data_IF_278161663488
#
_entry.id   IF_278161663488
#
_cell.length_a   1.000
_cell.length_b   1.000
_cell.length_c   1.000
_cell.angle_alpha   90.00
_cell.angle_beta   90.00
_cell.angle_gamma   90.00
#
_symmetry.space_group_name_H-M   'P 1'
#
loop_
_entity.id
_entity.type
_entity.pdbx_description
1 polymer ?
#
# COMPACT_ATOMS: atom_id res chain seq x y z
N UNK A 1 -15.51 7.32 -5.43
CA UNK A 1 -15.50 5.77 -5.08
C UNK A 1 -14.78 6.08 -3.67
N UNK A 2 -15.40 4.75 -2.71
CA UNK A 2 -14.40 4.64 -1.70
C UNK A 2 -14.91 3.06 -0.61
N UNK A 3 -13.72 2.89 0.22
CA UNK A 3 -13.56 1.45 0.66
C UNK A 3 -14.74 1.63 2.29
N UNK A 4 -15.67 0.70 2.23
CA UNK A 4 -16.44 0.80 3.54
C UNK A 4 -15.23 -0.45 4.69
N UNK A 5 -15.87 0.42 6.18
CA UNK A 5 -15.12 -0.24 7.02
C UNK A 5 -15.81 -1.84 7.31
N UNK A 6 -15.63 -2.76 7.14
CA UNK A 6 -16.38 -4.12 7.06
C UNK A 6 -16.90 -4.38 8.28
N UNK A 7 -16.59 -4.01 9.18
CA UNK A 7 -17.13 -4.60 10.55
C UNK A 7 -18.31 -3.32 11.29
N UNK A 8 -18.64 -2.59 10.46
CA UNK A 8 -20.56 -1.78 10.04
C UNK A 8 -21.10 -1.87 9.39
N UNK A 9 -20.61 -3.56 8.33
CA UNK A 9 -21.92 -3.56 7.16
C UNK A 9 -21.46 -5.30 7.18
N UNK A 10 -22.03 -5.65 8.20
CA UNK A 10 -22.02 -7.39 8.81
C UNK A 10 -23.01 -8.33 7.84
N UNK A 11 -24.05 -7.25 7.97
CA UNK A 11 -24.74 -7.69 6.19
C UNK A 11 -24.31 -8.46 4.71
N UNK A 12 -23.38 -7.28 4.64
CA UNK A 12 -22.76 -7.73 3.36
C UNK A 12 -21.39 -8.42 3.38
N UNK A 13 -20.37 -8.84 4.85
CA UNK A 13 -19.99 -9.32 4.90
C UNK A 13 -20.23 -11.16 5.23
N UNK A 14 -21.55 -11.18 5.67
CA UNK A 14 -22.03 -12.52 5.52
C UNK A 14 -22.36 -13.25 4.35
N UNK A 15 -22.44 -12.44 2.78
CA UNK A 15 -22.65 -12.95 2.21
C UNK A 15 -21.37 -13.92 1.79
N UNK A 16 -21.75 -15.33 1.59
CA UNK A 16 -20.74 -16.29 0.96
C UNK A 16 -20.15 -16.10 -0.67
N UNK A 17 -18.68 -16.42 -0.44
CA UNK A 17 -18.27 -16.21 -1.53
C UNK A 17 -18.19 -17.15 -2.66
N UNK A 18 -19.32 -17.47 -2.40
CA UNK A 18 -19.78 -19.15 -3.88
C UNK A 18 -20.91 -18.16 -4.28
N UNK A 19 -21.23 -17.00 -3.46
CA UNK A 19 -22.62 -15.76 -4.63
C UNK A 19 -21.64 -15.23 -5.34
N UNK A 20 -20.00 -14.80 -5.51
CA UNK A 20 -18.96 -14.00 -6.30
C UNK A 20 -18.75 -14.51 -7.51
N UNK A 21 -18.48 -13.89 -8.76
CA UNK A 21 -18.01 -14.47 -9.80
C UNK A 21 -16.72 -13.72 -10.37
N UNK A 22 -15.83 -14.66 -10.77
CA UNK A 22 -14.88 -13.92 -11.84
C UNK A 22 -14.99 -13.08 -12.46
N UNK A 23 -13.63 -12.54 -12.70
CA UNK A 23 -14.19 -11.18 -13.82
C UNK A 23 -13.60 -11.43 -15.09
N UNK A 24 -12.69 -12.47 -15.04
CA UNK A 24 -12.84 -13.66 -16.82
C UNK A 24 -11.21 -12.92 -17.66
N UNK A 25 -11.45 -12.16 -17.20
CA UNK A 25 -10.65 -11.45 -18.28
C UNK A 25 -9.56 -10.52 -17.91
N UNK A 26 -8.09 -10.10 -17.97
CA UNK A 26 -7.22 -9.23 -17.78
C UNK A 26 -6.33 -9.39 -16.05
N UNK A 27 -5.44 -8.53 -15.68
CA UNK A 27 -4.39 -8.78 -14.20
C UNK A 27 -5.83 -9.23 -13.19
N UNK A 28 -6.81 -9.15 -13.51
CA UNK A 28 -7.87 -9.07 -12.23
C UNK A 28 -9.19 -10.09 -12.47
N UNK A 29 -8.92 -11.19 -13.51
CA UNK A 29 -9.70 -12.14 -14.15
C UNK A 29 -10.33 -13.43 -12.72
N UNK A 30 -9.65 -13.38 -12.35
CA UNK A 30 -9.60 -14.21 -11.00
C UNK A 30 -9.90 -13.61 -9.52
N UNK A 31 -10.14 -12.48 -9.81
CA UNK A 31 -11.00 -11.93 -8.72
C UNK A 31 -12.28 -12.45 -8.51
N UNK A 32 -12.87 -12.89 -7.52
CA UNK A 32 -14.01 -13.14 -6.67
C UNK A 32 -15.02 -11.70 -7.00
N UNK A 33 -15.61 -11.38 -7.46
CA UNK A 33 -16.52 -9.87 -7.25
C UNK A 33 -18.28 -10.06 -6.85
N UNK A 34 -18.48 -9.49 -6.18
CA UNK A 34 -20.24 -9.49 -6.17
C UNK A 34 -20.28 -8.00 -6.39
N UNK A 35 -20.94 -7.99 -7.47
CA UNK A 35 -21.65 -6.35 -7.50
C UNK A 35 -23.42 -6.30 -7.02
N UNK A 36 -23.92 -5.40 -6.06
CA UNK A 36 -25.06 -5.06 -5.67
C UNK A 36 -25.11 -3.62 -5.50
N UNK A 37 -26.62 -2.97 -5.84
CA UNK A 37 -27.17 -2.23 -5.13
C UNK A 37 -27.63 -1.46 -4.03
N UNK A 38 -27.26 -0.82 -2.93
CA UNK A 38 -27.64 -0.16 -1.80
C UNK A 38 -27.83 0.94 -1.54
N UNK A 39 -28.76 1.49 -0.86
CA UNK A 39 -28.86 2.61 -0.04
C UNK A 39 -27.43 2.85 1.29
N UNK A 40 -26.83 3.71 1.06
CA UNK A 40 -25.55 3.88 1.51
C UNK A 40 -25.77 5.85 2.02
N UNK A 41 -25.71 6.34 3.26
CA UNK A 41 -25.53 7.54 3.80
C UNK A 41 -26.72 8.52 3.01
N UNK A 42 -27.73 7.60 2.98
CA UNK A 42 -29.00 8.57 1.94
C UNK A 42 -29.52 8.36 0.68
N UNK A 43 -28.35 8.07 0.18
CA UNK A 43 -28.30 7.70 -1.61
C UNK A 43 -28.31 6.50 -1.98
N UNK A 44 -28.55 5.76 -3.04
CA UNK A 44 -28.84 4.78 -3.61
C UNK A 44 -26.97 4.52 -3.90
N UNK A 45 -26.22 4.04 -4.10
CA UNK A 45 -24.64 3.58 -4.48
C UNK A 45 -24.86 1.95 -5.17
N UNK A 46 -23.66 1.77 -5.75
CA UNK A 46 -23.33 0.96 -6.62
C UNK A 46 -22.35 0.56 -5.23
N UNK A 47 -22.54 -0.77 -5.26
CA UNK A 47 -21.71 -1.68 -3.41
C UNK A 47 -20.97 -2.81 -4.59
N UNK A 48 -19.57 -2.74 -4.65
CA UNK A 48 -18.61 -3.99 -5.41
C UNK A 48 -18.11 -4.85 -4.07
N UNK A 49 -18.43 -5.89 -4.03
CA UNK A 49 -17.94 -6.53 -3.12
C UNK A 49 -16.80 -7.50 -3.53
N UNK A 50 -15.57 -7.38 -3.15
CA UNK A 50 -14.37 -8.57 -3.80
C UNK A 50 -13.44 -8.75 -2.52
N UNK A 51 -13.06 -9.99 -3.18
CA UNK A 51 -11.82 -10.65 -2.35
C UNK A 51 -10.12 -10.47 -2.62
N UNK A 52 -9.21 -9.86 -1.44
CA UNK A 52 -8.33 -9.83 -1.86
C UNK A 52 -7.40 -10.55 -1.26
N UNK A 53 -6.46 -11.00 -1.77
CA UNK A 53 -5.23 -12.04 -1.48
C UNK A 53 -4.65 -11.23 -0.09
N UNK A 54 -3.86 -9.78 -0.61
CA UNK A 54 -2.80 -9.15 -0.08
C UNK A 54 -3.56 -8.94 1.80
N UNK A 55 -4.93 -8.73 1.58
CA UNK A 55 -5.70 -8.25 2.80
C UNK A 55 -5.95 -9.77 3.26
N UNK A 56 -6.17 -10.69 2.81
CA UNK A 56 -6.41 -12.06 3.83
C UNK A 56 -5.20 -12.40 4.09
N UNK A 57 -3.96 -12.39 3.66
CA UNK A 57 -3.00 -12.73 3.99
C UNK A 57 -1.85 -11.87 5.25
N UNK A 58 -2.85 -10.83 5.46
CA UNK A 58 -2.11 -9.98 6.45
C UNK A 58 -3.09 -10.18 7.55
N UNK A 59 -4.47 -10.60 7.56
CA UNK A 59 -5.22 -11.17 8.41
C UNK A 59 -4.91 -12.20 8.91
N UNK A 60 -4.28 -13.14 8.02
CA UNK A 60 -3.99 -14.33 8.69
C UNK A 60 -3.08 -14.35 9.77
N UNK A 61 -2.15 -13.86 9.03
CA UNK A 61 -0.74 -13.15 9.76
C UNK A 61 -0.96 -12.53 11.37
N UNK A 62 -2.15 -11.55 10.89
CA UNK A 62 -2.03 -10.67 12.41
C UNK A 62 -2.88 -11.92 13.18
N UNK A 63 -3.86 -12.37 12.94
CA UNK A 63 -4.42 -13.33 13.72
C UNK A 63 -3.64 -14.35 14.34
N UNK A 64 -2.93 -15.30 13.00
CA UNK A 64 -1.27 -16.26 14.35
C UNK A 64 -0.83 -15.48 14.92
N UNK A 65 -0.45 -14.14 14.86
CA UNK A 65 0.76 -13.55 15.93
C UNK A 65 -0.07 -13.07 17.06
N UNK A 66 -1.53 -12.75 17.14
CA UNK A 66 -2.45 -12.05 18.24
C UNK A 66 -2.32 -13.73 18.69
N UNK A 67 -2.74 -15.02 18.02
CA UNK A 67 -3.06 -16.05 18.81
C UNK A 67 -1.55 -16.48 19.20
N UNK A 68 -0.51 -16.79 19.29
CA UNK A 68 0.65 -17.33 19.59
C UNK A 68 1.09 -16.23 20.75
N UNK A 69 0.79 -15.27 20.81
CA UNK A 69 1.23 -14.70 22.02
C UNK A 69 0.28 -14.93 23.39
N UNK A 70 -1.29 -14.78 23.06
CA UNK A 70 -2.13 -15.40 23.97
C UNK A 70 -1.79 -16.78 24.27
N UNK A 71 -1.70 -17.78 23.84
CA UNK A 71 -1.22 -18.97 24.03
C UNK A 71 -0.29 -19.14 25.05
N UNK A 72 1.38 -18.53 24.26
CA UNK A 72 2.06 -17.88 25.06
C UNK A 72 1.87 -17.59 26.77
N UNK A 73 0.78 -16.65 26.99
CA UNK A 73 1.06 -16.00 27.99
C UNK A 73 0.01 -16.74 28.67
N UNK A 74 -1.11 -17.22 28.23
CA UNK A 74 -1.70 -18.26 28.84
C UNK A 74 -0.98 -19.42 29.45
N UNK A 75 -0.11 -20.36 28.62
CA UNK A 75 0.88 -21.48 29.38
C UNK A 75 1.72 -21.14 30.08
N UNK A 76 2.24 -19.78 30.25
CA UNK A 76 2.72 -19.20 31.63
C UNK A 76 1.82 -18.76 32.39
N UNK A 77 0.33 -18.47 32.16
CA UNK A 77 -0.25 -18.44 33.39
C UNK A 77 -0.67 -20.14 34.18
N UNK A 78 -1.00 -20.87 33.22
CA UNK A 78 -1.03 -22.22 33.57
C UNK A 78 0.35 -22.90 34.42
N UNK A 79 1.62 -22.82 33.98
CA UNK A 79 2.45 -22.85 34.79
C UNK A 79 2.38 -22.18 36.05
N UNK A 80 2.59 -21.28 36.28
CA UNK A 80 2.22 -20.39 37.50
C UNK A 80 1.30 -21.21 38.50
N UNK A 81 0.08 -21.58 37.73
CA UNK A 81 -0.87 -21.80 38.79
C UNK A 81 -0.65 -23.37 39.04
N UNK A 82 0.25 -23.97 38.53
CA UNK A 82 0.89 -25.31 39.15
C UNK A 82 1.50 -25.11 40.66
N UNK A 83 1.96 -24.09 40.57
CA UNK A 83 3.38 -23.66 41.79
C UNK A 83 2.12 -23.77 43.09
N UNK A 84 2.15 -24.55 44.53
CA UNK A 84 2.02 -24.75 45.55
C UNK A 84 1.57 -22.94 46.10
N UNK A 85 -0.17 -22.69 46.06
CA UNK A 85 -0.16 -21.50 47.39
C UNK A 85 -0.58 -20.07 45.66
N UNK A 86 -0.17 -20.35 44.77
CA UNK A 86 -0.33 -19.79 43.47
C UNK A 86 -1.68 -19.09 42.63
N UNK A 87 -1.86 -18.06 42.08
CA UNK A 87 -2.82 -17.91 41.50
C UNK A 87 -3.74 -16.37 41.94
N UNK A 88 -4.99 -16.26 41.35
CA UNK A 88 -5.65 -15.87 41.64
C UNK A 88 -6.40 -15.53 42.55
N UNK A 89 -6.30 -14.71 43.87
CA UNK A 89 -7.25 -15.29 45.15
C UNK A 89 -8.46 -15.14 44.96
N UNK A 90 -9.22 -14.52 43.92
CA UNK A 90 -10.39 -14.06 43.75
C UNK A 90 -11.51 -14.99 42.28
N UNK A 91 -12.23 -15.44 42.11
CA UNK A 91 -12.86 -15.82 40.73
C UNK A 91 -12.93 -14.42 40.06
N UNK A 92 -12.98 -13.21 40.42
CA UNK A 92 -12.96 -12.15 39.35
C UNK A 92 -11.68 -11.80 39.34
N UNK A 93 -10.84 -11.93 39.89
CA UNK A 93 -9.57 -11.52 39.23
C UNK A 93 -8.97 -12.27 38.30
N UNK A 94 -9.19 -13.50 38.14
CA UNK A 94 -9.54 -14.68 37.15
C UNK A 94 -10.25 -14.27 35.97
N UNK A 95 -11.36 -13.93 36.24
CA UNK A 95 -12.26 -13.51 35.08
C UNK A 95 -11.43 -12.15 34.37
N UNK A 96 -11.33 -11.29 35.17
CA UNK A 96 -10.35 -9.82 34.46
C UNK A 96 -9.53 -10.27 33.79
N UNK A 97 -8.58 -11.65 33.97
CA UNK A 97 -7.40 -11.90 33.29
C UNK A 97 -7.84 -12.31 32.15
N UNK A 98 -8.89 -13.09 31.97
CA UNK A 98 -9.37 -14.01 31.01
C UNK A 98 -10.24 -13.25 29.82
N UNK A 99 -10.84 -12.11 30.07
CA UNK A 99 -11.65 -11.13 29.14
C UNK A 99 -10.23 -9.90 29.06
N UNK A 100 -9.40 -9.52 29.07
CA UNK A 100 -8.05 -9.29 28.65
C UNK A 100 -7.79 -10.02 27.90
N UNK A 101 -7.34 -11.18 27.87
CA UNK A 101 -6.72 -12.33 27.18
C UNK A 101 -7.41 -12.48 25.81
N UNK A 102 -9.18 -12.65 25.81
CA UNK A 102 -10.05 -12.73 24.91
C UNK A 102 -10.06 -11.62 24.13
N UNK A 103 -9.62 -10.32 24.76
CA UNK A 103 -9.90 -8.93 23.73
C UNK A 103 -9.15 -8.99 22.73
N UNK A 104 -9.96 -8.59 21.87
CA UNK A 104 -9.79 -8.69 20.04
C UNK A 104 -11.00 -9.16 19.29
N UNK A 105 -11.07 -8.49 18.17
CA UNK A 105 -12.43 -8.99 17.30
C UNK A 105 -12.52 -10.42 16.93
N UNK A 106 -11.35 -11.64 16.61
CA UNK A 106 -11.23 -12.44 16.02
C UNK A 106 -10.78 -13.24 17.83
N UNK A 107 -10.26 -12.67 18.33
CA UNK A 107 -9.54 -14.15 19.53
C UNK A 107 -10.89 -14.14 20.27
N UNK A 108 -11.98 -13.69 20.73
CA UNK A 108 -13.09 -14.09 21.49
C UNK A 108 -13.89 -14.98 20.93
N UNK A 109 -13.70 -15.46 19.36
CA UNK A 109 -14.48 -16.27 18.63
C UNK A 109 -13.42 -17.56 18.54
N UNK A 110 -12.37 -17.82 18.27
CA UNK A 110 -11.08 -18.61 18.07
C UNK A 110 -10.57 -19.22 19.44
N UNK A 111 -10.71 -18.73 20.46
CA UNK A 111 -10.21 -19.01 21.90
C UNK A 111 -11.11 -19.04 22.93
N UNK A 112 -10.88 -20.29 23.16
CA UNK A 112 -11.72 -20.56 24.72
C UNK A 112 -11.19 -20.93 25.38
N UNK A 113 -11.30 -20.15 26.67
CA UNK A 113 -10.79 -19.88 28.47
C UNK A 113 -11.66 -20.72 29.32
N UNK A 114 -11.39 -21.39 30.18
CA UNK A 114 -12.32 -21.81 31.27
C UNK A 114 -11.21 -21.72 32.12
N UNK A 115 -12.11 -21.47 33.50
CA UNK A 115 -11.33 -21.19 34.77
C UNK A 115 -12.11 -21.96 35.65
N UNK A 116 -11.26 -22.73 36.57
CA UNK A 116 -12.43 -23.64 38.02
C UNK A 116 -11.36 -23.66 38.67
N UNK A 117 -11.55 -22.79 40.05
CA UNK A 117 -11.25 -22.31 41.48
C UNK A 117 -10.88 -23.58 41.98
N UNK A 118 -11.85 -24.61 41.86
CA UNK A 118 -11.86 -25.95 42.63
C UNK A 118 -11.13 -26.77 42.48
N UNK A 119 -10.87 -26.97 41.12
CA UNK A 119 -9.61 -28.07 40.53
C UNK A 119 -7.95 -27.44 41.58
N UNK A 120 -7.57 -28.34 40.85
CA UNK A 120 -6.10 -28.25 41.46
C UNK A 120 -4.79 -27.88 41.04
N UNK A 121 -3.87 -26.93 40.84
CA UNK A 121 -2.23 -27.17 40.31
C UNK A 121 -2.64 -26.36 38.60
N UNK A 122 -2.68 -26.78 37.84
CA UNK A 122 -2.47 -26.45 36.50
C UNK A 122 -3.88 -26.89 35.61
N UNK A 123 -4.98 -27.82 36.20
CA UNK A 123 -6.01 -28.17 35.75
C UNK A 123 -7.47 -27.03 36.20
N UNK A 124 -7.16 -25.73 37.41
CA UNK A 124 -7.54 -24.49 37.49
C UNK A 124 -7.87 -23.99 35.95
N UNK A 125 -7.17 -24.03 34.77
CA UNK A 125 -6.98 -23.23 33.37
C UNK A 125 -7.21 -24.61 32.30
N UNK A 126 -8.11 -24.18 31.93
CA UNK A 126 -8.08 -24.91 30.28
C UNK A 126 -8.43 -23.97 29.63
N UNK A 127 -7.66 -24.16 27.94
CA UNK A 127 -8.06 -23.43 27.13
C UNK A 127 -7.89 -24.34 25.93
N UNK A 128 -8.69 -23.96 24.55
CA UNK A 128 -8.58 -24.80 23.44
C UNK A 128 -8.78 -23.54 22.42
N UNK A 129 -8.26 -24.00 21.30
CA UNK A 129 -8.66 -22.86 20.17
C UNK A 129 -9.53 -23.89 19.06
N UNK A 130 -11.04 -23.16 19.28
CA UNK A 130 -11.91 -23.66 18.53
C UNK A 130 -11.02 -23.75 16.17
N UNK A 131 -11.22 -24.23 16.14
CA UNK A 131 -10.36 -24.76 15.07
C UNK A 131 -11.61 -24.67 13.93
N UNK A 132 -12.54 -25.13 13.85
CA UNK A 132 -13.48 -24.34 13.62
C UNK A 132 -13.83 -23.04 12.88
N UNK A 133 -13.98 -22.73 14.16
CA UNK A 133 -14.24 -20.65 14.06
C UNK A 133 -13.16 -20.65 13.21
N UNK A 134 -11.79 -21.11 13.48
CA UNK A 134 -10.48 -19.92 12.85
C UNK A 134 -10.50 -20.65 11.61
N UNK A 135 -11.37 -21.79 11.17
CA UNK A 135 -11.33 -21.94 9.47
C UNK A 135 -12.48 -21.43 8.72
N UNK A 136 -13.25 -21.20 9.64
CA UNK A 136 -14.64 -19.98 9.73
C UNK A 136 -14.29 -18.36 8.83
N UNK A 137 -13.24 -18.17 9.49
CA UNK A 137 -12.87 -16.81 9.55
C UNK A 137 -11.74 -16.63 8.37
N UNK A 138 -11.33 -17.68 7.95
CA UNK A 138 -9.72 -17.48 7.15
C UNK A 138 -10.74 -17.65 5.79
N UNK A 139 -11.84 -18.69 5.58
CA UNK A 139 -12.84 -19.14 4.32
C UNK A 139 -13.76 -18.33 3.97
N UNK A 140 -14.58 -17.18 5.22
CA UNK A 140 -15.59 -16.54 4.69
C UNK A 140 -15.19 -15.06 5.40
N UNK A 141 -14.47 -14.89 6.02
CA UNK A 141 -14.90 -13.35 6.59
C UNK A 141 -13.04 -12.45 6.19
N UNK A 142 -12.41 -13.44 6.01
CA UNK A 142 -10.57 -12.40 5.69
C UNK A 142 -10.57 -12.72 4.07
N UNK A 143 -10.16 -11.18 3.66
CA UNK A 143 -10.09 -10.87 2.17
C UNK A 143 -10.99 -10.11 1.81
N UNK A 144 -12.23 -10.17 2.07
CA UNK A 144 -13.17 -9.62 1.73
C UNK A 144 -13.08 -7.91 1.91
N UNK A 145 -13.67 -7.09 1.30
CA UNK A 145 -13.77 -5.79 0.74
C UNK A 145 -14.68 -5.36 -0.08
N UNK A 146 -15.03 -3.99 0.58
CA UNK A 146 -16.81 -3.24 0.64
C UNK A 146 -16.19 -2.12 -0.10
N UNK A 147 -16.44 -1.98 -1.93
CA UNK A 147 -16.33 -0.82 -2.20
C UNK A 147 -17.70 0.02 -2.40
N UNK A 148 -17.93 1.19 -2.43
CA UNK A 148 -18.96 1.90 -3.50
C UNK A 148 -18.77 3.20 -3.91
N UNK A 149 -19.42 3.48 -5.06
CA UNK A 149 -19.25 3.90 -6.19
C UNK A 149 -20.83 4.87 -6.54
N UNK A 150 -20.80 5.96 -7.29
CA UNK A 150 -21.74 6.78 -7.90
C UNK A 150 -21.70 6.44 -9.43
N UNK A 151 -20.78 5.95 -9.57
CA UNK A 151 -20.22 5.31 -11.05
C UNK A 151 -21.06 4.40 -10.97
N UNK A 152 -22.67 4.47 -11.69
CA UNK A 152 -23.28 2.77 -11.52
C UNK A 152 -23.08 2.69 -13.26
N UNK A 153 -22.42 3.25 -13.96
CA UNK A 153 -22.51 2.60 -15.69
C UNK A 153 -21.00 1.46 -15.64
N UNK A 154 -19.97 2.45 -14.46
CA UNK A 154 -19.04 1.02 -14.81
C UNK A 154 -18.84 -0.24 -14.54
N UNK A 155 -18.34 -0.86 -15.61
CA UNK A 155 -18.13 -2.44 -14.93
C UNK A 155 -17.22 -2.58 -13.80
N UNK A 156 -17.74 -3.66 -13.12
CA UNK A 156 -16.62 -4.09 -12.87
C UNK A 156 -15.28 -4.32 -12.70
N UNK A 157 -14.84 -4.47 -13.35
CA UNK A 157 -13.08 -4.21 -13.83
C UNK A 157 -12.93 -3.20 -13.88
N UNK A 158 -13.70 -2.11 -13.90
CA UNK A 158 -13.41 -0.91 -14.43
C UNK A 158 -13.46 -0.23 -13.08
N UNK A 159 -14.00 -0.23 -12.27
CA UNK A 159 -14.28 -0.21 -10.66
C UNK A 159 -13.01 -0.42 -9.76
N UNK A 160 -12.82 -1.99 -9.89
CA UNK A 160 -11.68 -2.32 -9.38
C UNK A 160 -10.39 -1.96 -9.91
N UNK A 161 -9.89 -1.61 -11.15
CA UNK A 161 -8.76 -1.12 -11.28
C UNK A 161 -9.01 0.14 -11.09
N UNK A 162 -9.31 0.85 -10.88
CA UNK A 162 -9.44 2.68 -10.53
C UNK A 162 -9.27 2.46 -9.15
N UNK A 163 -10.23 1.73 -8.16
CA UNK A 163 -9.34 1.35 -7.05
C UNK A 163 -8.30 1.01 -6.68
N UNK A 164 -7.51 -0.01 -7.22
CA UNK A 164 -6.03 -0.64 -7.36
C UNK A 164 -5.29 0.48 -7.99
N UNK A 165 -5.91 1.17 -8.57
CA UNK A 165 -5.08 2.43 -8.80
C UNK A 165 -4.57 3.80 -7.96
N UNK A 166 -5.71 3.53 -6.83
CA UNK A 166 -6.09 4.85 -6.05
C UNK A 166 -4.63 4.89 -5.37
N UNK A 167 -3.61 3.62 -4.79
CA UNK A 167 -2.63 3.72 -4.10
C UNK A 167 -1.33 3.95 -5.45
N UNK A 168 -1.32 3.59 -6.39
CA UNK A 168 -0.52 3.97 -7.67
C UNK A 168 -1.12 5.98 -7.07
N UNK A 169 -1.82 6.21 -7.06
CA UNK A 169 -1.86 7.97 -6.99
C UNK A 169 -1.38 8.26 -6.48
N UNK A 170 -1.83 7.88 -4.68
CA UNK A 170 -0.98 8.30 -3.48
C UNK A 170 0.57 8.33 -3.26
N UNK A 171 0.73 7.29 -4.09
CA UNK A 171 2.49 7.00 -4.07
C UNK A 171 2.75 8.13 -4.99
N UNK A 172 2.35 8.45 -6.20
CA UNK A 172 2.91 9.56 -6.95
C UNK A 172 2.40 10.86 -6.20
N UNK A 173 0.94 10.83 -5.19
CA UNK A 173 1.26 12.63 -4.35
C UNK A 173 2.42 12.22 -3.38
N UNK A 174 2.60 11.17 -2.86
CA UNK A 174 3.66 11.24 -1.69
C UNK A 174 5.08 11.75 -2.56
N UNK A 175 5.68 11.59 -3.42
CA UNK A 175 6.61 11.38 -4.43
C UNK A 175 7.22 12.65 -4.93
N UNK A 176 5.34 13.87 -5.19
CA UNK A 176 5.69 14.60 -5.55
C UNK A 176 5.89 16.18 -4.08
N UNK A 177 5.29 14.93 -3.11
CA UNK A 177 5.77 15.86 -1.78
C UNK A 177 6.98 15.93 -1.00
N UNK A 178 7.93 14.76 -1.93
CA UNK A 178 8.98 15.00 -1.59
C UNK A 178 10.11 16.26 -1.17
N UNK A 179 10.77 16.22 -0.13
CA UNK A 179 11.86 17.32 -0.16
C UNK A 179 12.83 17.21 -1.04
N UNK A 180 13.54 16.56 -1.17
CA UNK A 180 14.35 16.43 -2.19
C UNK A 180 14.23 16.42 -4.00
N UNK A 181 12.88 15.51 -4.56
CA UNK A 181 12.88 15.22 -6.01
C UNK A 181 11.36 15.90 -6.00
N UNK A 182 10.93 17.22 -7.04
CA UNK A 182 9.90 17.43 -7.58
C UNK A 182 9.30 18.15 -6.08
N UNK A 183 10.23 18.68 -5.49
CA UNK A 183 9.37 19.46 -4.24
C UNK A 183 8.45 20.61 -4.24
N UNK A 184 7.24 19.85 -4.19
CA UNK A 184 5.99 20.29 -3.89
C UNK A 184 6.14 21.48 -2.93
N UNK A 185 6.43 20.51 -1.54
CA UNK A 185 6.84 21.04 0.25
C UNK A 185 8.56 20.65 0.04
N UNK A 186 9.24 21.71 0.77
CA UNK A 186 7.94 23.04 1.66
C UNK A 186 8.13 24.37 0.55
N UNK A 187 6.85 24.55 1.17
CA UNK A 187 5.76 26.22 0.29
C UNK A 187 6.32 26.93 0.34
N UNK A 188 7.28 28.07 0.50
CA UNK A 188 7.36 29.78 0.45
C UNK A 188 7.17 30.77 0.10
N UNK A 189 6.31 30.22 -0.92
CA UNK A 189 5.33 31.28 -1.46
C UNK A 189 3.86 31.43 -0.74
N UNK A 190 3.50 32.90 -0.82
CA UNK A 190 2.66 33.67 0.40
C UNK A 190 1.36 34.12 -0.72
N UNK A 191 1.14 34.27 -1.69
CA UNK A 191 0.07 34.76 -2.73
C UNK A 191 -0.48 33.38 -3.43
N UNK A 192 -1.73 33.14 -3.36
CA UNK A 192 -2.53 31.70 -4.08
C UNK A 192 -1.79 31.90 -5.91
N UNK A 193 -1.53 33.09 -6.35
CA UNK A 193 -0.89 33.10 -8.11
C UNK A 193 0.53 31.88 -7.15
N UNK A 194 1.18 32.51 -6.98
CA UNK A 194 2.99 31.98 -6.58
C UNK A 194 2.89 30.82 -6.37
N UNK A 195 1.80 29.95 -5.73
CA UNK A 195 1.16 28.81 -5.05
C UNK A 195 1.00 28.22 -6.29
N UNK A 196 -0.19 28.32 -6.76
CA UNK A 196 -0.47 27.41 -8.18
C UNK A 196 0.82 27.58 -9.15
N UNK A 197 1.31 28.75 -9.29
CA UNK A 197 2.74 28.28 -10.38
C UNK A 197 3.45 27.23 -9.68
N UNK A 198 4.14 27.69 -8.96
CA UNK A 198 5.24 25.94 -8.09
C UNK A 198 4.20 24.75 -8.31
N UNK A 199 3.07 24.79 -7.69
CA UNK A 199 2.52 23.73 -8.29
C UNK A 199 2.35 23.32 -9.32
N UNK A 200 2.35 24.11 -10.12
CA UNK A 200 1.64 23.17 -11.64
C UNK A 200 3.62 23.47 -12.15
N UNK A 201 4.44 23.88 -12.08
CA UNK A 201 5.87 23.59 -12.41
C UNK A 201 6.50 22.19 -11.94
N UNK A 202 6.15 22.18 -10.41
CA UNK A 202 6.23 20.75 -9.74
C UNK A 202 5.96 19.66 -10.48
N UNK A 203 4.04 19.46 -10.48
CA UNK A 203 3.84 18.66 -11.49
C UNK A 203 4.16 18.77 -12.90
N UNK A 204 4.52 19.63 -13.29
CA UNK A 204 4.85 19.49 -14.97
C UNK A 204 6.47 18.66 -15.08
N UNK A 205 7.53 19.09 -13.89
CA UNK A 205 8.85 18.14 -14.03
C UNK A 205 8.89 17.21 -13.02
N UNK A 206 7.42 16.49 -12.73
CA UNK A 206 7.43 15.20 -12.19
C UNK A 206 6.79 14.56 -13.22
N UNK A 207 6.02 15.09 -14.15
CA UNK A 207 5.25 14.24 -15.41
C UNK A 207 6.76 14.08 -16.25
N UNK A 208 7.60 14.91 -16.53
CA UNK A 208 8.75 14.48 -16.95
C UNK A 208 9.45 13.26 -16.75
N UNK A 209 9.64 13.35 -15.17
CA UNK A 209 10.92 12.64 -14.68
C UNK A 209 10.09 11.05 -14.35
N UNK A 210 8.75 11.01 -14.45
CA UNK A 210 8.19 9.96 -14.66
C UNK A 210 7.92 9.55 -16.04
N UNK A 211 8.45 10.21 -17.00
CA UNK A 211 8.80 9.78 -18.54
C UNK A 211 10.01 8.95 -18.85
N UNK A 212 10.88 9.75 -17.91
CA UNK A 212 12.75 9.59 -17.99
C UNK A 212 12.48 8.03 -17.06
N UNK A 213 11.60 7.94 -16.38
CA UNK A 213 11.41 6.68 -15.37
C UNK A 213 11.42 5.43 -16.45
N UNK A 214 10.55 5.68 -17.43
CA UNK A 214 9.51 5.01 -18.32
C UNK A 214 10.56 4.18 -19.12
N UNK A 215 11.21 5.40 -19.69
CA UNK A 215 12.25 4.71 -20.91
C UNK A 215 13.25 3.99 -20.50
N UNK A 216 14.12 4.77 -18.98
CA UNK A 216 14.97 4.00 -18.19
C UNK A 216 14.88 2.82 -17.71
N UNK A 217 13.30 2.54 -17.07
CA UNK A 217 12.59 0.78 -17.31
C UNK A 217 12.85 -0.06 -18.71
N UNK A 218 12.64 0.62 -19.85
CA UNK A 218 12.66 0.02 -21.14
C UNK A 218 13.83 -0.36 -21.46
N UNK A 219 14.83 0.32 -20.92
CA UNK A 219 16.25 0.22 -21.04
C UNK A 219 17.12 -0.63 -19.84
N UNK A 220 16.19 -1.35 -18.53
CA UNK A 220 16.39 -2.60 -17.90
C UNK A 220 16.81 -2.04 -16.32
N UNK A 221 16.61 -0.50 -16.24
CA UNK A 221 16.60 0.23 -15.07
C UNK A 221 15.74 -0.02 -13.75
N UNK A 222 16.22 -0.32 -12.46
CA UNK A 222 15.19 -1.76 -11.61
C UNK A 222 14.70 -0.28 -11.05
N UNK A 223 15.84 0.55 -10.08
CA UNK A 223 15.03 1.48 -9.05
C UNK A 223 13.95 2.49 -9.44
N UNK A 224 13.74 2.98 -8.62
CA UNK A 224 12.67 3.62 -8.55
C UNK A 224 12.71 5.69 -9.15
N UNK A 225 11.67 6.18 -9.41
CA UNK A 225 12.15 7.85 -9.84
C UNK A 225 13.05 8.26 -8.99
N UNK A 226 13.24 8.19 -7.99
CA UNK A 226 14.84 9.20 -6.70
C UNK A 226 15.71 8.58 -7.45
N UNK A 227 16.17 7.61 -7.40
CA UNK A 227 17.08 6.86 -8.34
C UNK A 227 17.63 7.02 -9.78
N UNK A 228 16.09 7.19 -10.99
CA UNK A 228 17.17 8.02 -11.63
C UNK A 228 17.11 9.26 -11.74
N UNK A 229 16.62 10.17 -10.50
CA UNK A 229 16.92 11.27 -10.87
C UNK A 229 18.21 11.52 -9.92
N UNK A 230 18.36 10.68 -9.10
CA UNK A 230 19.89 10.58 -8.38
C UNK A 230 21.19 10.48 -9.52
N UNK A 231 20.96 9.43 -10.33
CA UNK A 231 21.54 9.02 -11.39
C UNK A 231 21.58 9.77 -12.30
N UNK A 232 21.03 10.69 -12.80
CA UNK A 232 20.79 11.74 -13.57
C UNK A 232 21.60 13.19 -13.16
N UNK A 233 21.53 13.58 -11.80
CA UNK A 233 21.91 14.08 -10.97
C UNK A 233 23.94 14.05 -11.01
N UNK A 234 24.56 12.48 -11.61
CA UNK A 234 25.66 12.60 -11.36
C UNK A 234 26.35 12.81 -13.09
N UNK A 235 25.34 13.17 -14.05
CA UNK A 235 26.19 13.19 -14.88
C UNK A 235 26.28 15.19 -14.85
N UNK A 236 27.30 15.24 -15.48
CA UNK A 236 28.00 16.66 -15.75
C UNK A 236 28.35 16.76 -17.31
N UNK A 237 27.38 17.83 -17.57
CA UNK A 237 27.99 18.53 -18.96
C UNK A 237 28.21 19.71 -18.74
N UNK A 238 29.69 20.02 -19.88
CA UNK A 238 30.22 20.88 -20.03
C UNK A 238 30.09 21.49 -21.43
N UNK A 239 29.85 22.77 -21.59
CA UNK A 239 29.93 23.83 -22.91
C UNK A 239 31.21 24.01 -23.26
N UNK A 240 31.94 23.27 -23.87
CA UNK A 240 32.87 23.80 -24.89
C UNK A 240 33.15 25.29 -26.09
N UNK A 241 33.51 26.37 -25.42
CA UNK A 241 33.62 27.36 -26.16
C UNK A 241 34.61 27.37 -27.03
N UNK A 242 34.68 27.26 -28.08
CA UNK A 242 36.12 27.04 -29.22
C UNK A 242 36.06 28.83 -29.85
N UNK A 243 36.86 30.18 -30.09
CA UNK A 243 37.00 30.95 -30.57
C UNK A 243 37.00 30.71 -31.95
N UNK A 244 36.45 31.48 -32.96
CA UNK A 244 36.19 31.19 -34.75
C UNK A 244 37.32 32.07 -34.59
N UNK A 245 38.87 31.15 -34.83
CA UNK A 245 39.74 31.61 -35.32
C UNK A 245 40.07 32.94 -35.47
N UNK A 246 41.07 33.42 -36.14
CA UNK A 246 41.42 35.01 -36.51
C UNK A 246 40.65 35.77 -37.30
N UNK A 247 39.75 35.69 -37.87
CA UNK A 247 38.64 36.22 -38.91
C UNK A 247 37.65 36.09 -38.24
N UNK A 248 37.49 36.18 -36.68
CA UNK A 248 36.33 37.22 -35.97
C UNK A 248 35.26 35.98 -36.56
N UNK A 249 34.11 36.07 -35.61
CA UNK A 249 32.69 35.08 -35.96
C UNK A 249 32.07 34.64 -34.03
N UNK A 250 31.12 33.83 -34.44
CA UNK A 250 30.76 33.37 -33.46
C UNK A 250 31.25 32.11 -33.00
N UNK A 251 31.36 32.37 -31.25
CA UNK A 251 32.26 30.90 -30.94
C UNK A 251 31.40 29.95 -31.45
N UNK A 252 32.00 28.54 -31.43
CA UNK A 252 32.09 27.08 -31.71
C UNK A 252 31.68 26.57 -30.42
N UNK A 253 30.19 26.27 -30.06
CA UNK A 253 29.82 25.24 -29.10
C UNK A 253 29.58 24.15 -28.86
N UNK A 254 30.32 23.47 -28.60
CA UNK A 254 30.32 21.89 -28.13
C UNK A 254 30.08 21.65 -26.80
N UNK A 255 28.82 20.76 -27.02
CA UNK A 255 29.04 20.02 -25.41
C UNK A 255 29.70 18.39 -25.77
N UNK A 256 29.73 18.59 -24.34
CA UNK A 256 31.18 17.73 -23.44
C UNK A 256 30.53 16.60 -22.47
N UNK A 257 30.73 15.42 -22.27
CA UNK A 257 30.30 14.84 -20.67
C UNK A 257 31.78 14.91 -20.08
N UNK A 258 31.70 15.36 -19.26
CA UNK A 258 32.71 15.39 -18.10
C UNK A 258 32.67 14.50 -17.12
N UNK A 259 31.60 14.52 -16.45
CA UNK A 259 31.03 13.09 -15.78
C UNK A 259 30.38 12.96 -15.40
N UNK A 260 30.02 11.61 -15.39
CA UNK A 260 28.33 10.71 -15.35
C UNK A 260 29.11 9.42 -15.29
N UNK A 261 28.05 8.58 -14.05
CA UNK A 261 28.31 6.66 -13.97
C UNK A 261 28.12 6.41 -15.08
N UNK A 262 28.78 5.27 -15.22
CA UNK A 262 28.51 4.38 -16.51
C UNK A 262 27.63 3.92 -16.90
N UNK A 263 26.62 3.69 -15.54
CA UNK A 263 24.88 3.38 -15.91
C UNK A 263 24.18 4.63 -16.22
N UNK A 264 24.54 5.73 -15.62
CA UNK A 264 23.80 6.92 -16.72
C UNK A 264 24.35 7.35 -17.58
N UNK A 265 25.48 6.79 -18.56
CA UNK A 265 26.33 7.17 -19.54
C UNK A 265 25.17 6.18 -20.50
N UNK A 266 25.50 5.30 -20.05
CA UNK A 266 24.34 3.98 -20.85
C UNK A 266 22.84 4.17 -21.45
N UNK A 267 22.92 4.62 -20.03
CA UNK A 267 21.07 4.42 -20.22
C UNK A 267 20.28 4.86 -20.54
N UNK A 268 21.11 6.97 -20.22
CA UNK A 268 20.26 8.55 -20.07
C UNK A 268 20.61 9.23 -21.00
N UNK A 269 22.36 8.84 -21.68
CA UNK A 269 22.80 9.82 -22.32
C UNK A 269 22.56 8.95 -23.56
N UNK A 270 22.16 10.24 -24.47
CA UNK A 270 22.03 10.06 -26.54
C UNK A 270 23.79 9.60 -26.91
N UNK A 271 23.51 8.18 -27.43
CA UNK A 271 24.63 7.99 -28.13
C UNK A 271 25.04 9.33 -29.82
N UNK A 272 24.07 10.24 -30.06
CA UNK A 272 24.51 11.28 -30.54
C UNK A 272 24.61 13.13 -30.18
N UNK A 273 25.81 13.73 -30.75
CA UNK A 273 26.32 14.52 -30.43
C UNK A 273 25.76 15.49 -31.45
N UNK A 274 24.72 17.13 -31.39
CA UNK A 274 24.90 17.90 -30.13
C UNK A 274 23.90 16.90 -29.14
N UNK A 275 23.85 16.68 -27.85
CA UNK A 275 22.81 16.58 -27.10
C UNK A 275 21.05 17.19 -27.18
N UNK A 276 21.20 17.95 -28.36
CA UNK A 276 20.44 19.00 -28.66
C UNK A 276 19.59 18.64 -29.81
N UNK A 277 18.67 18.31 -29.65
CA UNK A 277 17.29 17.87 -30.79
C UNK A 277 17.07 19.51 -30.62
N UNK A 278 17.46 19.90 -31.76
CA UNK A 278 17.05 21.18 -32.55
C UNK A 278 16.81 20.04 -34.00
N UNK A 279 15.42 19.86 -34.49
CA UNK A 279 15.22 19.11 -35.59
C UNK A 279 15.72 20.55 -36.74
N UNK A 280 16.67 19.69 -37.53
CA UNK A 280 17.31 20.32 -38.67
C UNK A 280 15.90 21.17 -39.51
N UNK A 281 14.82 21.39 -39.09
CA UNK A 281 14.34 22.42 -40.76
C UNK A 281 13.82 23.48 -40.05
N UNK A 282 14.92 24.42 -41.02
CA UNK A 282 14.56 25.94 -40.41
C UNK A 282 14.99 26.43 -42.42
#
# INVERSE_FOLDING_TARGET
MASLIPVHHKELMAIPLDHYRDLGKGPLAQVPVLRRRAEIWGQERTVVLFWSAQLYAGQVRGLHQHLDKRLAELAAWKQRLAKPRSGPRSPETARRRMDKLLSGQHIKKVLHIDYDGRRKGSDRLRFEVDVDALDYLQREVFGKRILITDRHTWSETEILQAYCGQSRVEDCFRQLKDDEHCAVRPQYHWTDQKIHVHTFICLLGFLLARVVEREARALGYTEGLSGVLDLLGTVRLAMLLTPSGKRGGRPRCAWQLEQGDPEAQRLLVPDKAPFVYTDGTA
#
